data_IF_463491377905
#
_entry.id   IF_463491377905
#
_cell.length_a   1.000
_cell.length_b   1.000
_cell.length_c   1.000
_cell.angle_alpha   90.00
_cell.angle_beta   90.00
_cell.angle_gamma   90.00
#
_symmetry.space_group_name_H-M   'P 1'
#
loop_
_entity.id
_entity.type
_entity.pdbx_description
1 polymer ?
#
# COMPACT_ATOMS: atom_id res chain seq x y z
N UNK A 1 20.88 11.56 -7.78
CA UNK A 1 19.95 10.26 -7.11
C UNK A 1 18.38 10.62 -6.98
N UNK A 2 17.34 9.98 -7.28
CA UNK A 2 16.03 10.12 -7.45
C UNK A 2 15.79 10.15 -5.86
N UNK A 3 15.18 11.24 -5.45
CA UNK A 3 14.75 11.31 -3.87
C UNK A 3 14.23 10.50 -3.56
N UNK A 4 14.25 9.61 -2.42
CA UNK A 4 13.33 8.63 -1.81
C UNK A 4 12.02 9.02 -1.81
N UNK A 5 11.25 8.32 -2.41
CA UNK A 5 9.67 9.34 -2.20
C UNK A 5 9.35 8.44 -0.64
N UNK A 6 8.88 9.85 0.08
CA UNK A 6 8.41 9.46 1.50
C UNK A 6 7.35 8.37 1.25
N UNK A 7 6.81 7.70 2.30
CA UNK A 7 6.46 6.56 2.43
C UNK A 7 4.86 6.82 2.74
N UNK A 8 3.90 6.39 1.85
CA UNK A 8 2.65 7.00 1.95
C UNK A 8 1.55 5.86 3.18
N UNK A 9 0.46 7.12 3.73
CA UNK A 9 0.16 6.07 4.95
C UNK A 9 -1.18 4.89 4.18
N UNK A 10 -1.04 3.84 4.48
CA UNK A 10 -2.26 3.27 4.33
C UNK A 10 -2.52 2.02 5.69
N UNK A 11 -4.04 2.20 5.74
CA UNK A 11 -4.80 2.13 7.18
C UNK A 11 -4.84 0.22 7.33
N UNK A 12 -4.59 -0.21 6.50
CA UNK A 12 -4.55 -2.37 6.33
C UNK A 12 -3.96 -2.68 5.51
N UNK A 13 -2.81 -3.86 5.58
CA UNK A 13 -3.02 -4.46 4.30
C UNK A 13 -3.64 -5.12 3.94
N UNK A 14 -3.61 -4.98 2.38
CA UNK A 14 -4.48 -6.11 1.90
C UNK A 14 -4.69 -7.51 1.87
N UNK A 15 -6.16 -8.05 2.39
CA UNK A 15 -6.41 -9.15 2.95
C UNK A 15 -6.71 -10.17 1.48
N UNK A 16 -6.52 -10.12 0.05
CA UNK A 16 -6.04 -10.55 -1.00
C UNK A 16 -5.16 -9.80 -1.61
N UNK A 17 -4.23 -10.97 -1.93
CA UNK A 17 -2.78 -9.88 -2.80
C UNK A 17 -2.31 -10.66 -4.10
N UNK A 18 -3.76 -11.51 -4.88
CA UNK A 18 -3.50 -11.95 -6.10
C UNK A 18 -4.80 -12.57 -6.71
N UNK A 19 -4.84 -11.88 -7.82
CA UNK A 19 -6.21 -11.71 -8.83
C UNK A 19 -5.89 -12.33 -10.10
N UNK A 20 -6.38 -13.85 -10.61
CA UNK A 20 -6.15 -13.92 -12.01
C UNK A 20 -7.57 -14.26 -12.89
N UNK A 21 -7.59 -14.50 -14.07
CA UNK A 21 -8.57 -15.07 -14.95
C UNK A 21 -8.37 -16.87 -14.74
N UNK A 22 -9.62 -17.41 -14.86
CA UNK A 22 -9.95 -18.63 -15.00
C UNK A 22 -9.55 -19.16 -15.97
N UNK A 23 -9.21 -20.67 -16.29
CA UNK A 23 -9.08 -21.39 -17.27
C UNK A 23 -7.67 -21.39 -17.47
N UNK A 24 -6.80 -20.18 -17.26
CA UNK A 24 -5.37 -20.15 -17.74
C UNK A 24 -4.34 -20.45 -16.08
N UNK A 25 -3.60 -21.60 -16.53
CA UNK A 25 -2.71 -21.80 -15.41
C UNK A 25 -1.62 -20.58 -15.24
N UNK A 26 -0.85 -20.66 -13.45
CA UNK A 26 -0.30 -19.24 -13.18
C UNK A 26 0.87 -18.98 -14.08
N UNK A 27 1.48 -20.15 -14.48
CA UNK A 27 3.19 -20.28 -15.18
C UNK A 27 3.08 -19.73 -15.92
N UNK A 28 2.13 -19.39 -17.14
CA UNK A 28 1.47 -18.84 -18.32
C UNK A 28 1.31 -17.39 -17.57
N UNK A 29 0.80 -17.16 -17.42
CA UNK A 29 0.40 -15.47 -17.04
C UNK A 29 1.40 -14.64 -17.23
N UNK A 30 0.98 -13.66 -17.89
CA UNK A 30 2.02 -12.52 -17.43
C UNK A 30 1.34 -11.92 -16.05
N UNK A 31 2.34 -10.96 -15.28
CA UNK A 31 2.00 -10.40 -14.25
C UNK A 31 1.88 -9.03 -14.08
N UNK A 32 0.84 -8.37 -13.34
CA UNK A 32 0.80 -6.87 -13.27
C UNK A 32 0.76 -6.57 -12.06
N UNK A 33 2.00 -5.65 -11.53
CA UNK A 33 2.06 -5.45 -9.86
C UNK A 33 1.34 -4.05 -9.94
N UNK A 34 0.39 -4.21 -8.88
CA UNK A 34 -0.60 -3.14 -8.35
C UNK A 34 0.51 -3.01 -6.83
N UNK A 35 0.58 -1.35 -6.67
CA UNK A 35 1.04 -1.64 -5.38
C UNK A 35 0.14 -1.76 -4.39
N UNK A 36 0.65 -1.32 -2.94
CA UNK A 36 -0.54 -1.72 -1.85
C UNK A 36 -0.74 -0.11 -1.79
N UNK A 37 -0.02 0.86 -1.83
CA UNK A 37 -0.72 1.97 -1.90
C UNK A 37 -1.72 2.71 -3.16
N UNK A 38 -1.06 1.70 -4.32
CA UNK A 38 -2.11 1.72 -5.26
C UNK A 38 -3.65 1.39 -5.15
N UNK A 39 -3.50 0.54 -4.59
CA UNK A 39 -5.01 -0.22 -3.85
C UNK A 39 -5.41 0.87 -3.11
N UNK A 40 -4.81 1.45 -1.91
CA UNK A 40 -5.46 1.68 -0.56
C UNK A 40 -5.86 3.21 -1.71
N UNK A 41 -5.06 3.66 -2.42
CA UNK A 41 -5.70 4.87 -2.97
C UNK A 41 -7.01 4.64 -3.89
N UNK A 42 -7.27 3.18 -4.65
CA UNK A 42 -8.66 2.91 -5.20
C UNK A 42 -9.44 2.62 -4.23
N UNK A 43 -8.96 2.30 -2.68
CA UNK A 43 -9.83 1.94 -1.80
C UNK A 43 -10.75 3.25 -1.51
N UNK A 44 -9.86 3.90 -1.59
CA UNK A 44 -10.67 5.35 -0.55
C UNK A 44 -11.42 5.66 -1.67
N UNK A 45 -11.37 6.42 -2.96
CA UNK A 45 -11.20 6.93 -3.80
C UNK A 45 -13.04 6.60 -4.26
N UNK A 46 -12.51 5.00 -4.95
CA UNK A 46 -13.54 4.73 -5.72
C UNK A 46 -14.13 3.57 -5.25
N UNK A 47 -14.06 3.09 -3.90
CA UNK A 47 -14.74 2.51 -3.01
C UNK A 47 -15.23 2.86 -2.07
N UNK A 48 -15.05 3.59 -1.43
CA UNK A 48 -15.51 4.26 -0.09
C UNK A 48 -16.04 5.98 -0.35
N UNK A 49 -15.86 6.11 -1.64
CA UNK A 49 -16.05 7.63 -2.43
C UNK A 49 -15.63 8.63 -2.00
N UNK A 50 -14.65 8.44 -1.31
CA UNK A 50 -14.29 10.01 -0.50
C UNK A 50 -13.76 11.05 -1.11
N UNK A 51 -14.07 12.37 -0.89
CA UNK A 51 -13.33 13.54 -1.75
C UNK A 51 -11.77 13.15 -1.99
N UNK A 52 -11.39 14.07 -2.68
CA UNK A 52 -10.06 13.94 -3.26
C UNK A 52 -9.09 14.37 -2.35
N UNK A 53 -9.04 15.40 -1.58
CA UNK A 53 -8.65 15.99 -0.41
C UNK A 53 -8.99 15.44 0.57
N UNK A 54 -9.93 14.47 1.17
CA UNK A 54 -9.52 13.61 2.59
C UNK A 54 -8.86 12.09 1.81
N UNK A 55 -9.06 11.60 0.45
CA UNK A 55 -7.75 10.75 0.07
C UNK A 55 -6.27 11.15 0.63
N UNK A 56 -6.35 12.33 0.06
CA UNK A 56 -4.66 12.80 -0.03
C UNK A 56 -4.36 12.86 1.56
N UNK A 57 -5.07 13.61 2.64
CA UNK A 57 -4.34 13.69 3.96
C UNK A 57 -4.89 12.17 4.65
N UNK A 58 -6.15 11.16 4.55
CA UNK A 58 -5.59 9.97 4.86
C UNK A 58 -4.37 9.37 4.45
N UNK A 59 -4.03 9.30 3.12
CA UNK A 59 -2.66 8.52 2.75
C UNK A 59 -1.54 9.22 2.66
N UNK A 60 -2.01 11.14 3.70
CA UNK A 60 -0.24 11.70 3.90
C UNK A 60 0.29 12.04 2.71
N UNK A 61 -0.75 12.24 1.64
CA UNK A 61 0.08 12.99 0.51
C UNK A 61 -0.37 14.11 -0.29
N UNK A 62 -0.01 15.14 -1.09
CA UNK A 62 -0.66 16.04 -1.80
C UNK A 62 -1.47 15.26 -2.97
N UNK A 63 -2.66 16.25 -2.96
CA UNK A 63 -3.63 15.72 -4.34
C UNK A 63 -3.20 15.58 -5.71
N UNK A 64 -2.44 16.04 -6.06
CA UNK A 64 -1.54 16.03 -7.13
C UNK A 64 -0.81 14.72 -7.16
N UNK A 65 -0.05 13.98 -6.14
CA UNK A 65 0.27 12.78 -6.00
C UNK A 65 -0.71 11.95 -6.05
N UNK A 66 -2.29 11.64 -5.02
CA UNK A 66 -3.16 10.87 -5.38
C UNK A 66 -3.60 10.77 -6.67
N UNK A 67 -3.50 11.78 -7.62
CA UNK A 67 -4.26 11.76 -9.07
C UNK A 67 -3.24 10.80 -9.93
N UNK A 68 -2.24 11.39 -9.30
CA UNK A 68 -0.88 10.33 -10.46
C UNK A 68 -1.08 9.05 -9.98
N UNK A 69 -1.25 8.83 -8.62
CA UNK A 69 -1.25 7.38 -8.23
C UNK A 69 -2.70 6.54 -8.66
N UNK A 70 -3.85 7.28 -8.95
CA UNK A 70 -4.93 6.72 -9.51
C UNK A 70 -4.95 6.36 -10.82
N UNK A 71 -4.17 7.58 -11.41
CA UNK A 71 -4.31 6.95 -13.02
C UNK A 71 -3.33 5.83 -13.06
N UNK A 72 -2.15 6.06 -12.25
CA UNK A 72 -1.17 4.21 -12.87
C UNK A 72 -1.91 3.40 -11.80
N UNK A 73 -2.90 3.49 -11.29
CA UNK A 73 -3.67 2.29 -10.91
C UNK A 73 -4.64 1.84 -11.80
N UNK A 74 -5.51 2.48 -12.29
CA UNK A 74 -6.85 2.88 -12.89
C UNK A 74 -5.88 2.12 -14.28
N UNK A 75 -5.32 2.46 -14.92
CA UNK A 75 -4.16 1.52 -16.28
C UNK A 75 -3.94 0.46 -15.90
N UNK A 76 -3.29 0.45 -14.83
CA UNK A 76 -2.76 -1.25 -14.22
C UNK A 76 -4.06 -2.27 -14.41
N UNK A 77 -5.45 -1.77 -13.38
CA UNK A 77 -6.32 -2.94 -13.65
C UNK A 77 -6.83 -3.31 -14.58
N UNK A 78 -7.24 -1.74 -15.71
CA UNK A 78 -7.86 -1.74 -17.14
C UNK A 78 -7.01 -2.64 -17.83
N UNK A 79 -5.72 -3.04 -17.57
CA UNK A 79 -4.15 -3.61 -18.47
C UNK A 79 -4.83 -4.81 -18.36
N UNK A 80 -4.68 -4.79 -16.53
CA UNK A 80 -4.87 -6.63 -16.42
C UNK A 80 -6.33 -7.40 -16.98
N UNK A 81 -7.56 -6.68 -16.79
CA UNK A 81 -9.20 -7.05 -17.22
C UNK A 81 -8.46 -7.01 -18.70
N UNK A 82 -8.39 -6.21 -19.67
CA UNK A 82 -8.07 -6.26 -20.65
C UNK A 82 -7.43 -7.33 -21.58
N UNK A 83 -6.06 -6.92 -21.01
CA UNK A 83 -4.71 -8.31 -21.86
C UNK A 83 -5.16 -9.00 -20.91
N UNK A 84 -5.83 -9.79 -20.19
CA UNK A 84 -6.20 -11.34 -19.21
C UNK A 84 -4.95 -11.37 -18.44
N UNK A 85 -4.19 -10.16 -17.59
CA UNK A 85 -3.11 -10.67 -16.94
C UNK A 85 -3.54 -10.93 -15.71
N UNK A 86 -2.53 -11.44 -14.92
CA UNK A 86 -3.08 -11.67 -13.28
C UNK A 86 -2.54 -10.56 -12.62
N UNK A 87 -3.29 -10.18 -11.51
CA UNK A 87 -3.08 -8.67 -11.13
C UNK A 87 -2.38 -8.89 -9.76
N UNK A 88 -0.87 -9.11 -9.45
CA UNK A 88 -0.49 -9.25 -8.24
C UNK A 88 -0.58 -7.99 -7.16
N UNK A 89 -1.17 -7.66 -6.25
CA UNK A 89 -0.72 -6.47 -5.20
C UNK A 89 0.42 -6.66 -4.38
N UNK A 90 1.33 -6.16 -4.63
CA UNK A 90 2.89 -5.72 -3.81
C UNK A 90 3.48 -4.94 -4.12
N UNK A 91 4.70 -4.77 -3.02
CA UNK A 91 5.20 -3.29 -2.69
C UNK A 91 4.94 -2.02 -2.91
N UNK A 92 5.34 -1.20 -3.17
CA UNK A 92 5.17 0.32 -3.03
C UNK A 92 6.17 1.18 -2.30
N UNK A 93 5.56 1.99 -2.16
CA UNK A 93 6.64 3.19 -0.75
C UNK A 93 5.21 3.38 0.50
N UNK A 94 5.07 2.43 0.85
CA UNK A 94 3.76 2.58 2.19
C UNK A 94 4.28 2.20 3.87
N UNK A 95 3.42 2.74 4.21
CA UNK A 95 3.63 2.48 5.54
C UNK A 95 2.46 2.46 6.35
N UNK A 96 2.39 1.06 7.44
CA UNK A 96 0.64 1.10 7.56
C UNK A 96 0.91 2.21 8.95
N UNK A 97 -0.92 2.34 9.05
CA UNK A 97 -1.23 3.18 9.60
C UNK A 97 -0.65 2.29 11.39
N UNK A 98 -0.79 3.12 12.28
CA UNK A 98 -0.17 2.26 13.54
C UNK A 98 1.18 1.24 13.64
N UNK A 99 1.75 1.34 12.12
CA UNK A 99 3.08 1.06 12.37
C UNK A 99 4.17 2.16 13.15
N UNK A 100 5.02 1.93 13.87
CA UNK A 100 6.15 2.52 14.15
C UNK A 100 7.72 1.70 13.76
N UNK A 101 8.31 2.17 13.25
CA UNK A 101 10.15 1.92 13.25
C UNK A 101 10.57 2.01 14.56
N UNK A 102 10.92 0.99 14.61
CA UNK A 102 11.86 1.14 16.14
C UNK A 102 13.47 1.73 15.66
N UNK A 103 13.28 3.41 16.44
CA UNK A 103 14.81 4.11 15.72
C UNK A 103 15.65 3.24 16.19
N UNK A 104 16.28 1.66 16.84
CA UNK A 104 17.32 0.94 16.79
C UNK A 104 17.62 0.31 16.15
N UNK A 105 16.93 -0.79 15.82
CA UNK A 105 16.72 -2.16 15.51
C UNK A 105 16.01 -1.80 14.14
N UNK A 106 15.42 -0.67 13.51
CA UNK A 106 14.67 -0.40 12.38
C UNK A 106 13.14 -1.46 11.94
N UNK A 107 12.90 -2.38 12.63
CA UNK A 107 11.83 -3.46 12.45
C UNK A 107 10.36 -2.74 12.65
N UNK A 108 9.32 -3.02 11.62
CA UNK A 108 7.84 -2.60 11.33
C UNK A 108 7.39 -3.17 13.02
N UNK A 109 6.36 -2.56 13.62
CA UNK A 109 5.58 -2.90 14.73
C UNK A 109 4.45 -2.20 14.67
N UNK A 110 3.38 -2.68 14.47
CA UNK A 110 1.93 -2.49 14.94
C UNK A 110 1.44 -2.17 16.19
N UNK A 111 0.91 -1.10 16.72
CA UNK A 111 0.95 -0.74 18.22
C UNK A 111 -0.56 -1.15 18.37
N UNK A 112 -0.77 -2.08 18.78
CA UNK A 112 -2.08 -3.27 19.09
C UNK A 112 -1.98 -3.69 20.18
N UNK A 113 -1.02 -4.12 21.44
CA UNK A 113 -1.37 -4.64 22.49
C UNK A 113 -0.20 -3.62 23.52
N UNK A 114 -0.51 -3.17 24.57
CA UNK A 114 0.24 -2.44 25.30
C UNK A 114 1.36 -1.31 24.23
N UNK A 115 1.43 -0.37 25.35
CA UNK A 115 2.27 0.51 25.16
C UNK A 115 3.61 0.27 25.76
N UNK A 116 4.12 -0.94 25.11
CA UNK A 116 5.45 -1.34 25.38
C UNK A 116 6.57 0.09 25.57
N UNK A 117 6.75 0.66 26.94
CA UNK A 117 7.92 1.34 26.66
C UNK A 117 9.37 1.13 26.05
N UNK A 118 9.39 -0.35 26.06
CA UNK A 118 10.21 -0.74 25.58
C UNK A 118 10.22 -1.57 24.56
N UNK A 119 11.03 -1.52 23.19
CA UNK A 119 11.14 -2.57 22.32
C UNK A 119 11.53 -3.88 22.49
N UNK A 120 10.44 -5.28 23.00
CA UNK A 120 11.11 -5.91 23.04
C UNK A 120 12.14 -6.93 22.26
N UNK A 121 12.15 -6.15 21.48
CA UNK A 121 13.36 -6.70 20.29
C UNK A 121 14.98 -6.48 20.41
N UNK A 122 14.80 -5.31 21.38
CA UNK A 122 16.37 -4.53 21.32
C UNK A 122 16.24 -3.45 22.28
N UNK A 123 15.42 -4.14 23.97
CA UNK A 123 14.83 -3.34 25.15
C UNK A 123 15.12 -2.03 24.85
N UNK A 124 15.21 -1.17 24.11
CA UNK A 124 14.94 0.49 24.21
C UNK A 124 13.79 1.49 24.22
N UNK A 125 14.16 2.05 25.55
CA UNK A 125 13.09 3.18 25.57
C UNK A 125 13.12 4.22 24.21
N UNK A 126 11.61 4.25 24.44
CA UNK A 126 11.49 5.48 23.42
C UNK A 126 11.54 7.14 24.17
N UNK A 127 12.77 7.65 23.82
CA UNK A 127 12.99 8.64 24.35
C UNK A 127 12.04 9.87 23.26
#
# INVERSE_FOLDING_TARGET
MPRPHKPRLVSAMPRFTYFKPTGIPVPLLSEIVLTVDELEAIRLKDLEKLEQNECATRMNIAQSTLQRILVSAHQKIARSIVEGKALRIHGGPYALEGEVLCARCRRRRRFGQAAVENCPDCNNMRK
#
